data_IF_077376700016
#
_entry.id   IF_077376700016
#
_cell.length_a   1.000
_cell.length_b   1.000
_cell.length_c   1.000
_cell.angle_alpha   90.00
_cell.angle_beta   90.00
_cell.angle_gamma   90.00
#
_symmetry.space_group_name_H-M   'P 1'
#
loop_
_entity.id
_entity.type
_entity.pdbx_description
1 polymer ?
#
# COMPACT_ATOMS: atom_id res chain seq x y z
N UNK A 1 6.09 -89.89 29.21
CA UNK A 1 4.87 -88.85 28.82
C UNK A 1 5.07 -87.57 29.02
N UNK A 2 5.98 -87.46 28.51
CA UNK A 2 6.47 -86.00 28.65
C UNK A 2 5.84 -84.63 27.92
N UNK A 3 5.38 -83.23 28.35
CA UNK A 3 4.64 -82.56 28.35
C UNK A 3 5.64 -81.43 28.05
N UNK A 4 5.55 -80.83 26.68
CA UNK A 4 6.35 -79.93 26.13
C UNK A 4 5.41 -78.43 26.53
N UNK A 5 5.56 -77.20 27.58
CA UNK A 5 5.19 -75.64 27.68
C UNK A 5 5.36 -75.55 26.58
N UNK A 6 4.97 -74.76 25.87
CA UNK A 6 4.94 -73.85 24.63
C UNK A 6 5.12 -72.57 25.23
N UNK A 7 5.98 -71.62 25.47
CA UNK A 7 5.80 -70.40 26.21
C UNK A 7 5.59 -69.92 24.72
N UNK A 8 4.53 -69.03 24.58
CA UNK A 8 4.15 -67.79 23.58
C UNK A 8 4.76 -66.48 24.22
N UNK A 9 5.32 -66.14 23.54
CA UNK A 9 5.83 -64.74 24.08
C UNK A 9 5.21 -63.48 23.10
N UNK A 10 4.07 -62.87 23.76
CA UNK A 10 3.32 -61.88 23.43
C UNK A 10 4.21 -60.64 23.35
N UNK A 11 4.96 -60.50 22.25
CA UNK A 11 5.14 -59.02 21.86
C UNK A 11 5.02 -57.74 21.61
N UNK A 12 4.35 -57.11 22.43
CA UNK A 12 4.25 -55.70 22.48
C UNK A 12 4.57 -54.85 21.87
N UNK A 13 3.72 -54.55 20.85
CA UNK A 13 4.32 -53.75 19.44
C UNK A 13 3.23 -52.40 20.47
N UNK A 14 4.50 -51.68 20.98
CA UNK A 14 3.80 -50.22 20.94
C UNK A 14 3.87 -49.56 19.76
N UNK A 15 2.70 -49.47 19.31
CA UNK A 15 2.42 -48.41 18.50
C UNK A 15 2.15 -47.12 18.33
N UNK A 16 3.33 -46.17 18.80
CA UNK A 16 3.38 -44.63 18.72
C UNK A 16 2.92 -44.22 17.75
N UNK A 17 1.35 -44.21 17.86
CA UNK A 17 0.72 -42.61 17.24
C UNK A 17 1.12 -41.12 17.83
N UNK A 18 2.06 -40.96 16.50
CA UNK A 18 2.22 -39.74 15.92
C UNK A 18 1.36 -38.64 15.96
N UNK A 19 0.84 -38.11 17.58
CA UNK A 19 -0.15 -37.17 17.21
C UNK A 19 0.32 -35.51 16.20
N UNK A 20 0.32 -35.73 14.97
CA UNK A 20 1.10 -34.97 14.70
C UNK A 20 -0.33 -33.76 14.84
N UNK A 21 -0.68 -32.96 16.03
CA UNK A 21 -1.50 -31.93 15.67
C UNK A 21 -1.09 -31.01 15.01
N UNK A 22 -1.64 -30.74 13.90
CA UNK A 22 -1.71 -30.27 12.78
C UNK A 22 -2.47 -28.73 13.60
N UNK A 23 -1.69 -27.28 14.00
CA UNK A 23 -2.97 -27.00 14.44
C UNK A 23 -3.67 -26.27 12.64
N UNK A 24 -4.95 -26.36 12.51
CA UNK A 24 -5.15 -25.73 11.80
C UNK A 24 -5.40 -24.34 11.92
N UNK A 25 -4.79 -22.91 10.64
CA UNK A 25 -5.17 -22.17 10.80
C UNK A 25 -5.97 -21.34 11.14
N UNK A 26 -6.45 -21.28 12.48
CA UNK A 26 -7.95 -20.92 12.67
C UNK A 26 -8.65 -19.37 12.16
N UNK A 27 -8.59 -19.08 11.38
CA UNK A 27 -9.37 -17.99 11.16
C UNK A 27 -10.25 -17.18 12.06
N UNK A 28 -9.91 -16.28 12.19
CA UNK A 28 -11.15 -15.53 13.55
C UNK A 28 -11.14 -13.85 13.15
N UNK A 29 -12.23 -13.67 13.06
CA UNK A 29 -13.20 -12.40 12.23
C UNK A 29 -12.76 -11.49 13.43
N UNK A 30 -11.60 -10.22 14.12
CA UNK A 30 -11.31 -9.73 14.89
C UNK A 30 -11.86 -8.10 15.04
N UNK A 31 -12.77 -7.72 13.77
CA UNK A 31 -13.60 -6.52 14.28
C UNK A 31 -14.62 -6.43 12.64
N UNK A 32 -15.46 -5.99 12.68
CA UNK A 32 -16.19 -5.26 11.69
C UNK A 32 -16.04 -4.17 11.19
N UNK A 33 -15.71 -3.43 10.22
CA UNK A 33 -16.64 -1.77 9.90
C UNK A 33 -18.08 -1.77 9.67
N UNK A 34 -18.38 -0.59 9.93
CA UNK A 34 -19.57 -0.01 10.14
C UNK A 34 -19.85 0.96 9.58
N UNK A 35 -19.54 1.46 8.56
CA UNK A 35 -19.62 2.55 7.68
C UNK A 35 -19.75 3.69 8.32
N UNK A 36 -20.38 4.60 8.75
CA UNK A 36 -20.43 6.35 9.23
C UNK A 36 -19.80 5.92 10.66
N UNK A 37 -19.89 4.78 11.65
CA UNK A 37 -19.56 4.80 12.83
C UNK A 37 -17.46 4.66 13.03
N UNK A 38 -17.24 3.92 11.98
CA UNK A 38 -15.72 3.27 12.11
C UNK A 38 -15.06 3.23 10.75
N UNK A 39 -16.08 3.95 9.68
CA UNK A 39 -14.74 3.67 8.32
C UNK A 39 -15.61 2.31 7.45
N UNK A 40 -15.91 2.07 6.33
CA UNK A 40 -16.02 1.36 5.48
C UNK A 40 -15.08 1.24 4.16
N UNK A 41 -14.76 0.27 3.46
CA UNK A 41 -14.11 -0.79 2.24
C UNK A 41 -12.58 -0.27 2.82
N UNK A 42 -12.15 -1.08 3.41
CA UNK A 42 -10.75 -1.08 3.72
C UNK A 42 -10.32 -1.99 2.30
N UNK A 43 -9.65 -0.70 1.92
CA UNK A 43 -9.26 -1.35 -0.16
C UNK A 43 -8.10 -1.64 -0.28
N UNK A 44 -7.93 -2.74 -1.23
CA UNK A 44 -6.56 -2.76 -1.84
C UNK A 44 -5.88 -3.92 -1.18
N UNK A 45 -6.82 -4.45 -0.17
CA UNK A 45 -5.54 -5.41 0.87
C UNK A 45 -4.62 -4.75 1.27
N UNK A 46 -4.07 -3.48 1.58
CA UNK A 46 -2.69 -2.94 2.33
C UNK A 46 -2.65 -3.46 3.66
N UNK A 47 -1.88 -4.13 4.30
CA UNK A 47 -1.38 -4.79 5.36
C UNK A 47 -1.58 -3.38 6.53
N UNK A 48 -2.38 -3.61 7.39
CA UNK A 48 -2.44 -3.02 8.68
C UNK A 48 -0.69 -2.81 9.05
N UNK A 49 -0.79 -1.42 9.44
CA UNK A 49 0.20 -1.32 10.32
C UNK A 49 0.18 -1.50 11.62
N UNK A 50 0.98 -1.63 12.62
CA UNK A 50 1.41 -2.17 14.54
C UNK A 50 2.07 -1.18 14.40
N UNK A 51 1.59 -0.44 16.10
CA UNK A 51 2.22 0.63 16.80
C UNK A 51 1.55 0.27 18.11
N UNK A 52 2.41 0.30 18.90
CA UNK A 52 1.98 0.16 20.51
C UNK A 52 1.05 -0.92 20.88
N UNK A 53 1.74 -2.23 20.56
CA UNK A 53 0.56 -3.51 20.73
C UNK A 53 -1.19 -3.12 19.80
N UNK A 54 -1.37 -2.06 18.94
CA UNK A 54 -2.50 -1.78 18.04
C UNK A 54 -2.18 -1.64 16.64
N UNK A 55 -3.19 -2.28 16.23
CA UNK A 55 -3.16 -1.95 14.57
C UNK A 55 -3.51 -0.86 13.71
N UNK A 56 -3.31 -0.43 12.85
CA UNK A 56 -3.72 0.82 12.06
C UNK A 56 -3.69 0.76 10.98
N UNK A 57 -4.59 1.79 10.23
CA UNK A 57 -4.87 1.09 9.03
C UNK A 57 -5.79 2.33 8.11
N UNK A 58 -6.26 2.33 6.73
CA UNK A 58 -7.28 3.31 6.46
C UNK A 58 -8.51 2.18 5.74
N UNK A 59 -9.20 3.20 5.80
CA UNK A 59 -10.68 2.73 5.05
C UNK A 59 -10.79 3.88 3.81
N UNK A 60 -11.64 3.62 2.69
CA UNK A 60 -11.70 4.46 1.17
C UNK A 60 -12.91 5.23 1.50
N UNK A 61 -13.69 4.54 2.59
CA UNK A 61 -15.16 5.14 2.50
C UNK A 61 -15.49 5.22 4.12
N UNK A 62 -16.92 5.74 4.66
CA UNK A 62 -17.48 5.65 5.74
C UNK A 62 -16.68 6.73 6.25
N UNK A 63 -16.76 6.48 7.96
CA UNK A 63 -16.44 7.67 8.45
C UNK A 63 -17.92 8.62 8.90
N UNK A 64 -17.59 10.00 9.31
CA UNK A 64 -18.99 10.97 9.40
C UNK A 64 -19.28 11.86 8.34
N UNK A 65 -18.50 12.03 7.28
CA UNK A 65 -18.53 12.19 6.17
C UNK A 65 -18.39 11.51 4.53
N UNK A 66 -18.46 10.43 4.93
CA UNK A 66 -18.36 9.42 3.99
C UNK A 66 -16.99 9.24 3.20
N UNK A 67 -16.31 9.53 3.16
CA UNK A 67 -14.67 10.04 2.77
C UNK A 67 -13.79 9.40 3.28
N UNK A 68 -13.82 8.11 4.00
CA UNK A 68 -12.82 7.71 4.62
C UNK A 68 -12.31 7.68 5.80
N UNK A 69 -11.55 6.98 6.77
CA UNK A 69 -11.08 7.06 8.08
C UNK A 69 -9.41 6.63 7.76
N UNK A 70 -8.66 6.94 8.83
CA UNK A 70 -7.75 6.45 10.21
C UNK A 70 -8.55 5.51 10.74
N UNK A 71 -8.29 4.59 10.62
CA UNK A 71 -8.73 3.52 11.73
C UNK A 71 -7.61 2.80 13.02
N UNK A 72 -8.03 2.67 14.15
CA UNK A 72 -6.96 1.90 15.27
C UNK A 72 -7.60 0.63 15.29
N UNK A 73 -7.68 -0.37 15.92
CA UNK A 73 -7.87 -1.87 16.10
C UNK A 73 -7.24 -2.18 17.29
N UNK A 74 -7.23 -3.01 18.24
CA UNK A 74 -7.03 -2.97 19.78
C UNK A 74 -6.89 -4.89 19.08
N UNK A 75 -6.00 -5.54 20.11
CA UNK A 75 -5.75 -7.01 19.75
C UNK A 75 -7.48 -7.77 20.59
N UNK A 76 -7.85 -6.50 21.42
CA UNK A 76 -9.13 -7.44 21.66
C UNK A 76 -10.45 -7.10 20.88
N UNK A 77 -9.93 -6.55 19.33
CA UNK A 77 -11.20 -6.14 18.51
C UNK A 77 -11.85 -5.04 18.31
N UNK A 78 -11.75 -3.86 19.62
CA UNK A 78 -12.28 -2.70 19.60
C UNK A 78 -11.43 -2.09 17.96
N UNK A 79 -12.01 -1.67 17.48
CA UNK A 79 -12.39 -0.74 15.89
C UNK A 79 -12.50 0.38 16.41
N UNK A 80 -12.09 1.91 16.22
CA UNK A 80 -12.55 3.03 16.54
C UNK A 80 -11.63 3.79 14.81
N UNK A 81 -12.72 4.77 14.55
CA UNK A 81 -11.81 5.23 13.79
C UNK A 81 -10.86 6.70 14.47
N UNK A 82 -9.83 7.13 14.16
CA UNK A 82 -9.02 8.06 15.29
C UNK A 82 -8.92 9.19 14.47
N UNK A 83 -8.86 9.29 12.45
CA UNK A 83 -10.00 9.88 12.00
C UNK A 83 -10.41 10.31 11.33
N UNK A 84 -11.40 11.12 10.66
CA UNK A 84 -12.43 11.09 9.47
C UNK A 84 -12.02 11.87 8.66
N UNK A 85 -11.84 11.67 7.62
CA UNK A 85 -11.08 12.05 6.25
C UNK A 85 -12.63 13.69 5.87
N UNK A 86 -12.32 14.42 5.14
CA UNK A 86 -13.14 15.81 4.68
C UNK A 86 -13.51 16.49 5.90
N UNK A 87 -13.19 16.31 6.88
CA UNK A 87 -13.48 16.76 8.21
C UNK A 87 -13.25 18.83 8.05
N UNK A 88 -12.12 19.14 7.29
CA UNK A 88 -12.57 20.44 6.65
C UNK A 88 -13.14 20.76 6.12
N UNK A 89 -12.88 22.04 5.75
CA UNK A 89 -14.13 22.99 4.39
C UNK A 89 -13.27 22.45 3.35
N UNK A 90 -13.98 22.26 2.22
CA UNK A 90 -13.75 21.38 1.13
C UNK A 90 -13.03 20.54 1.12
N UNK A 91 -12.95 19.42 2.08
CA UNK A 91 -11.91 18.54 1.93
C UNK A 91 -10.13 18.71 2.01
N UNK A 92 -9.87 20.02 2.50
CA UNK A 92 -8.47 20.64 2.48
C UNK A 92 -7.99 19.51 3.17
N UNK A 93 -8.27 18.38 4.15
CA UNK A 93 -7.87 17.47 4.90
C UNK A 93 -7.32 16.07 3.96
N UNK A 94 -8.39 16.23 2.78
CA UNK A 94 -8.37 14.84 2.16
C UNK A 94 -9.69 14.31 2.13
N UNK A 95 -9.33 13.33 0.92
CA UNK A 95 -10.37 12.36 0.94
C UNK A 95 -10.08 11.08 0.20
N UNK A 96 -10.70 9.64 0.33
CA UNK A 96 -10.84 8.44 0.22
C UNK A 96 -9.12 8.48 -0.38
N UNK A 97 -8.86 7.81 0.94
CA UNK A 97 -7.16 7.12 1.47
C UNK A 97 -7.25 5.84 1.00
N UNK A 98 -6.94 5.57 -0.48
CA UNK A 98 -6.77 4.55 -1.20
C UNK A 98 -5.51 3.58 -0.86
N UNK A 99 -4.39 4.13 0.00
CA UNK A 99 -3.36 3.68 0.36
C UNK A 99 -3.34 3.27 2.11
N UNK A 100 -2.49 1.85 2.40
CA UNK A 100 -2.21 1.70 3.69
C UNK A 100 -1.01 3.11 3.98
N UNK A 101 -0.86 2.87 5.72
CA UNK A 101 0.31 3.79 6.32
C UNK A 101 1.62 3.20 6.23
N UNK A 102 2.21 4.05 6.83
CA UNK A 102 3.98 3.63 7.24
C UNK A 102 3.90 3.99 8.57
N UNK A 103 4.91 3.49 9.80
CA UNK A 103 4.91 4.11 10.50
C UNK A 103 6.37 4.70 10.12
N UNK A 104 6.77 6.01 10.95
CA UNK A 104 7.87 6.86 11.71
C UNK A 104 8.14 7.41 12.79
N UNK A 105 8.77 7.85 13.05
CA UNK A 105 8.52 8.61 14.47
C UNK A 105 7.52 8.12 15.58
N UNK A 106 6.90 7.61 15.57
CA UNK A 106 5.48 6.58 16.12
C UNK A 106 4.13 7.55 15.75
N UNK A 107 3.95 8.51 14.49
CA UNK A 107 3.48 8.98 13.98
C UNK A 107 2.85 8.18 12.68
N UNK A 108 1.72 7.98 12.00
CA UNK A 108 1.43 7.59 10.73
C UNK A 108 1.72 8.41 9.53
N UNK A 109 1.83 7.72 8.19
CA UNK A 109 1.79 8.52 7.19
C UNK A 109 1.34 7.88 5.82
N UNK A 110 0.26 8.78 5.30
CA UNK A 110 -0.35 8.04 3.82
C UNK A 110 -1.02 9.17 3.45
N UNK A 111 -1.28 8.76 2.53
CA UNK A 111 -1.73 9.19 1.00
C UNK A 111 -3.48 9.73 0.95
N UNK A 112 -3.97 10.74 0.19
CA UNK A 112 -5.29 10.58 -0.15
C UNK A 112 -5.93 10.63 -1.64
N UNK A 113 -6.20 10.32 -2.56
CA UNK A 113 -6.53 10.09 -3.84
C UNK A 113 -7.36 11.74 -4.13
N UNK A 114 -8.57 12.04 -3.57
CA UNK A 114 -8.69 13.23 -3.38
C UNK A 114 -8.43 14.25 -2.38
N UNK A 115 -9.06 15.30 -2.39
CA UNK A 115 -9.19 16.62 -1.53
C UNK A 115 -7.89 17.03 -1.38
N UNK A 116 -7.45 18.02 -0.49
CA UNK A 116 -6.43 18.95 -0.08
C UNK A 116 -6.64 20.38 -0.99
N UNK A 117 -5.65 20.85 -0.93
CA UNK A 117 -5.83 22.47 -1.32
C UNK A 117 -6.59 22.98 -2.40
N UNK A 118 -6.23 21.89 -3.40
CA UNK A 118 -6.50 21.61 -5.09
C UNK A 118 -7.22 20.72 -4.98
N UNK A 119 -7.84 19.51 -4.62
CA UNK A 119 -8.89 18.41 -4.99
C UNK A 119 -8.02 17.54 -5.32
N UNK A 120 -6.52 17.33 -5.36
CA UNK A 120 -5.80 16.47 -6.39
C UNK A 120 -5.20 15.67 -5.16
N UNK A 121 -5.37 15.16 -4.06
CA UNK A 121 -5.11 14.35 -2.98
C UNK A 121 -3.98 15.12 -2.62
N UNK A 122 -3.39 14.31 -1.20
CA UNK A 122 -2.69 14.87 0.25
C UNK A 122 -1.66 13.77 -0.12
N UNK A 123 -0.02 14.63 0.58
CA UNK A 123 0.46 13.56 1.66
C UNK A 123 0.00 14.03 3.29
N UNK A 124 -0.35 13.18 3.96
CA UNK A 124 -0.93 13.79 5.39
C UNK A 124 0.14 13.08 6.32
N UNK A 125 0.60 13.54 7.66
CA UNK A 125 0.85 12.89 8.92
C UNK A 125 -0.69 12.61 10.01
N UNK A 126 -0.52 11.36 10.59
CA UNK A 126 -1.47 11.46 11.68
C UNK A 126 -1.07 10.77 13.20
N UNK A 127 -1.33 11.23 14.12
CA UNK A 127 -0.60 11.46 15.85
C UNK A 127 -1.57 9.84 15.72
N UNK A 128 -0.92 9.12 16.73
CA UNK A 128 -1.59 8.10 17.21
C UNK A 128 -3.31 8.25 18.14
N UNK A 129 -3.42 8.88 18.37
CA UNK A 129 -4.59 10.74 18.99
C UNK A 129 -4.93 11.08 17.93
N UNK A 130 -4.88 10.92 16.82
CA UNK A 130 -6.15 10.76 15.43
C UNK A 130 -5.37 12.73 15.06
N UNK A 131 -4.59 13.58 15.97
CA UNK A 131 -3.98 14.75 15.13
C UNK A 131 -3.53 14.35 13.79
N UNK A 132 -4.29 15.15 12.57
CA UNK A 132 -3.87 15.24 11.48
C UNK A 132 -3.27 16.33 11.04
N UNK A 133 -2.13 16.18 10.31
CA UNK A 133 -1.61 17.43 9.52
C UNK A 133 -1.36 17.17 7.93
N UNK A 134 -1.67 17.70 7.27
CA UNK A 134 -1.48 17.78 5.62
C UNK A 134 -0.13 18.48 5.62
N UNK A 135 0.42 17.15 4.99
CA UNK A 135 2.14 17.97 4.59
C UNK A 135 2.37 17.96 3.27
N UNK A 136 1.56 18.14 2.75
CA UNK A 136 1.27 18.58 1.20
C UNK A 136 -0.24 18.65 0.31
N UNK A 137 -0.44 19.43 -0.48
CA UNK A 137 -1.65 19.20 -0.84
C UNK A 137 -0.97 19.37 -2.17
N UNK A 138 -1.18 18.00 -3.06
CA UNK A 138 -1.06 17.87 -5.12
C UNK A 138 -1.67 19.13 -5.91
N UNK A 139 -1.11 19.75 -6.49
CA UNK A 139 -1.96 20.58 -7.36
C UNK A 139 -1.65 20.51 -9.08
N UNK A 140 -1.37 19.56 -8.99
CA UNK A 140 -0.89 19.19 -10.41
C UNK A 140 -0.34 19.97 -11.18
N UNK A 141 -0.65 19.50 -12.62
CA UNK A 141 0.30 20.52 -13.45
C UNK A 141 1.93 19.97 -13.82
N UNK A 142 2.73 20.91 -13.86
CA UNK A 142 4.38 20.48 -14.66
C UNK A 142 5.31 20.26 -13.34
N UNK A 143 4.73 20.37 -12.40
CA UNK A 143 6.09 20.83 -11.39
C UNK A 143 5.51 19.94 -10.27
N UNK A 144 4.39 19.26 -10.43
CA UNK A 144 3.79 18.08 -9.04
C UNK A 144 2.55 17.44 -9.84
N UNK A 145 2.89 16.45 -8.94
CA UNK A 145 1.83 15.19 -8.86
C UNK A 145 0.23 15.53 -9.04
N UNK A 146 -0.58 14.73 -8.87
CA UNK A 146 -1.77 14.41 -8.78
C UNK A 146 -2.43 13.14 -8.95
N UNK A 147 -3.09 12.66 -7.72
CA UNK A 147 -4.22 11.51 -7.30
C UNK A 147 -3.07 10.80 -6.98
N UNK A 148 -2.50 10.72 -5.87
CA UNK A 148 -1.45 9.52 -4.68
C UNK A 148 -2.44 8.48 -4.63
N UNK A 149 -2.34 7.63 -5.40
CA UNK A 149 -3.23 6.07 -5.35
C UNK A 149 -2.46 4.69 -4.39
N UNK A 150 -1.31 5.20 -4.51
CA UNK A 150 -0.19 4.20 -3.48
C UNK A 150 0.12 4.54 -2.77
N UNK A 151 0.69 3.58 -1.52
CA UNK A 151 1.29 3.91 -0.21
C UNK A 151 2.78 4.28 -0.33
N UNK A 152 3.61 5.31 0.77
CA UNK A 152 4.50 5.28 0.77
C UNK A 152 5.55 4.61 1.12
N UNK A 153 6.75 4.93 1.06
CA UNK A 153 8.16 3.98 1.02
C UNK A 153 8.92 4.93 2.22
N UNK A 154 9.16 4.46 3.07
CA UNK A 154 10.36 5.30 4.11
C UNK A 154 11.75 4.84 3.43
N UNK A 155 12.76 5.56 3.18
CA UNK A 155 14.03 5.71 2.79
C UNK A 155 15.03 6.74 3.39
N UNK A 156 15.94 6.30 4.09
CA UNK A 156 16.69 7.35 4.47
C UNK A 156 16.15 8.52 5.51
N UNK A 157 14.64 7.96 5.89
CA UNK A 157 14.24 9.52 7.03
C UNK A 157 13.15 10.24 5.86
N UNK A 158 13.23 9.81 4.78
CA UNK A 158 12.18 10.51 3.68
C UNK A 158 11.14 9.35 3.53
N UNK A 159 10.60 10.04 2.76
CA UNK A 159 8.87 9.36 2.18
C UNK A 159 9.24 9.29 0.24
N UNK A 160 8.65 8.14 0.20
CA UNK A 160 8.73 8.50 -1.28
C UNK A 160 7.81 7.43 -1.97
N UNK A 161 6.93 8.03 -2.93
CA UNK A 161 5.69 7.72 -3.95
C UNK A 161 5.43 7.79 -4.89
N UNK A 162 4.33 7.79 -5.50
CA UNK A 162 3.68 7.71 -6.71
C UNK A 162 2.66 8.75 -7.01
N UNK A 163 2.46 9.23 -7.99
CA UNK A 163 1.18 10.09 -8.69
C UNK A 163 1.01 9.64 -9.49
N UNK A 164 -1.18 8.84 -9.96
CA UNK A 164 -1.45 8.68 -11.06
C UNK A 164 -1.09 9.70 -12.08
N UNK A 165 -1.25 11.06 -12.16
CA UNK A 165 -1.33 12.39 -12.87
C UNK A 165 -0.01 13.03 -12.73
N UNK A 166 -0.48 14.20 -13.33
CA UNK A 166 0.64 15.65 -13.15
C UNK A 166 2.21 14.98 -13.61
N UNK A 167 3.16 15.85 -12.78
CA UNK A 167 4.49 15.87 -14.11
C UNK A 167 4.33 16.84 -15.32
N UNK A 168 5.45 17.22 -15.58
CA UNK A 168 5.79 17.77 -16.95
C UNK A 168 5.34 17.26 -18.10
N UNK A 169 4.65 16.01 -18.03
CA UNK A 169 3.90 15.04 -19.03
C UNK A 169 2.53 15.03 -18.70
N UNK A 170 2.39 15.04 -17.15
CA UNK A 170 0.97 15.22 -16.72
C UNK A 170 0.64 13.32 -17.08
N UNK A 171 1.64 12.67 -17.18
CA UNK A 171 1.59 11.08 -17.07
C UNK A 171 2.05 10.35 -15.68
N UNK A 172 2.05 11.30 -14.76
CA UNK A 172 2.05 10.64 -13.18
C UNK A 172 3.70 11.07 -12.93
N UNK A 173 4.01 10.74 -11.92
CA UNK A 173 5.29 11.33 -10.87
C UNK A 173 5.52 10.25 -10.05
N UNK A 174 6.93 10.54 -9.85
CA UNK A 174 7.91 9.77 -8.53
C UNK A 174 8.06 10.92 -7.70
N UNK A 175 7.89 10.62 -6.27
CA UNK A 175 7.64 12.09 -5.48
C UNK A 175 8.65 11.47 -4.21
N UNK A 176 9.29 12.54 -3.65
CA UNK A 176 10.15 12.35 -2.52
C UNK A 176 9.41 13.38 -1.49
N UNK A 177 9.14 12.95 -0.32
CA UNK A 177 9.06 14.06 0.69
C UNK A 177 9.63 14.04 2.10
N UNK A 178 10.01 15.35 2.17
CA UNK A 178 10.23 15.01 3.73
C UNK A 178 9.20 15.05 5.18
N UNK A 179 9.61 14.63 6.43
CA UNK A 179 8.30 14.40 7.55
C UNK A 179 8.20 16.20 7.57
N UNK A 180 9.04 17.15 7.09
CA UNK A 180 8.75 18.14 7.05
C UNK A 180 7.56 18.59 6.36
N UNK A 181 7.29 18.01 5.02
CA UNK A 181 6.70 18.44 3.77
C UNK A 181 6.99 18.97 2.50
N UNK A 182 8.44 18.99 2.85
CA UNK A 182 9.13 19.55 1.29
C UNK A 182 9.24 18.59 0.91
N UNK A 183 8.18 18.35 -0.51
CA UNK A 183 8.51 17.96 -1.58
C UNK A 183 8.82 17.78 -2.78
N UNK A 184 9.79 16.95 -3.29
CA UNK A 184 10.14 17.05 -4.75
C UNK A 184 10.06 15.81 -5.83
N UNK A 185 9.31 16.75 -6.62
CA UNK A 185 9.43 15.67 -7.85
C UNK A 185 10.82 15.03 -8.55
N UNK A 186 11.02 13.80 -8.23
CA UNK A 186 12.37 13.15 -8.66
C UNK A 186 11.80 12.50 -9.81
N UNK A 187 10.68 12.01 -10.33
CA UNK A 187 10.47 11.90 -11.63
C UNK A 187 9.42 12.63 -12.36
N UNK A 188 9.17 12.60 -13.68
CA UNK A 188 7.82 12.95 -14.40
C UNK A 188 7.81 11.59 -15.66
N UNK A 189 6.82 10.60 -14.97
CA UNK A 189 7.22 9.82 -16.51
C UNK A 189 6.20 10.31 -17.84
N UNK A 190 6.52 9.56 -18.79
CA UNK A 190 6.78 10.00 -20.49
C UNK A 190 7.62 10.95 -21.08
N UNK A 191 8.33 11.18 -20.01
CA UNK A 191 9.72 11.73 -20.36
C UNK A 191 10.13 11.42 -21.88
N UNK A 192 10.30 10.07 -22.37
CA UNK A 192 10.47 9.26 -23.20
C UNK A 192 9.64 9.45 -24.82
N UNK A 193 9.89 9.42 -25.86
CA UNK A 193 9.30 9.25 -26.98
C UNK A 193 8.64 8.06 -27.04
N UNK A 194 7.02 8.53 -27.29
CA UNK A 194 6.16 7.13 -27.20
C UNK A 194 6.08 6.73 -25.49
N UNK A 195 6.43 7.73 -24.36
CA UNK A 195 6.09 6.60 -23.68
C UNK A 195 6.98 5.68 -22.80
N UNK A 196 7.73 5.34 -23.71
CA UNK A 196 8.90 3.75 -23.25
C UNK A 196 8.89 3.82 -21.54
N UNK A 197 9.51 4.58 -21.31
CA UNK A 197 9.85 4.77 -19.68
C UNK A 197 8.51 4.43 -18.48
N UNK A 198 7.20 4.47 -19.85
CA UNK A 198 6.11 4.06 -18.44
C UNK A 198 5.05 5.49 -18.32
N UNK A 199 4.20 5.33 -17.93
CA UNK A 199 2.66 6.25 -17.36
C UNK A 199 1.80 5.53 -16.96
N UNK A 200 1.20 6.52 -15.83
CA UNK A 200 0.33 6.56 -14.54
C UNK A 200 0.80 5.37 -13.77
N UNK A 201 1.76 5.28 -12.93
CA UNK A 201 2.14 4.36 -11.93
C UNK A 201 1.01 4.26 -11.00
N UNK A 202 0.73 3.52 -10.56
CA UNK A 202 -0.90 2.97 -9.95
C UNK A 202 -0.70 2.30 -8.32
N UNK A 203 0.81 1.57 -8.56
CA UNK A 203 1.40 0.67 -7.59
C UNK A 203 2.37 1.33 -6.67
N UNK A 204 2.55 1.25 -5.56
CA UNK A 204 3.54 2.10 -4.56
C UNK A 204 5.10 1.39 -5.03
N UNK A 205 6.14 1.83 -4.20
CA UNK A 205 7.36 1.87 -4.52
C UNK A 205 7.58 0.79 -3.09
N UNK A 206 8.81 -0.15 -3.89
CA UNK A 206 9.87 -1.07 -2.79
C UNK A 206 10.90 -0.99 -3.01
N UNK A 207 11.51 -0.76 -1.61
CA UNK A 207 13.56 -0.89 -1.73
C UNK A 207 13.59 -1.60 -1.63
N UNK A 208 14.75 -1.86 -2.69
CA UNK A 208 15.54 -3.47 -2.57
C UNK A 208 16.64 -3.04 -1.65
N UNK A 209 17.40 -3.88 -1.66
CA UNK A 209 18.49 -4.27 -0.61
C UNK A 209 19.68 -3.20 -1.09
N UNK A 210 19.72 -3.16 -2.70
CA UNK A 210 20.82 -2.18 -3.83
C UNK A 210 20.41 -0.79 -3.31
N UNK A 211 19.62 -0.40 -2.22
CA UNK A 211 19.03 0.91 -2.10
C UNK A 211 18.21 1.95 -3.06
N UNK A 212 17.93 1.11 -4.33
CA UNK A 212 16.70 1.61 -5.03
C UNK A 212 15.27 1.35 -5.10
N UNK A 213 14.94 1.84 -5.68
CA UNK A 213 12.71 1.83 -5.50
C UNK A 213 12.88 1.03 -7.17
N UNK A 214 12.03 0.31 -6.57
CA UNK A 214 11.46 -0.39 -7.65
C UNK A 214 9.82 -0.32 -8.23
N UNK A 215 9.02 -0.11 -9.22
CA UNK A 215 7.58 0.10 -9.59
C UNK A 215 7.26 -0.54 -10.22
N UNK A 216 5.79 -0.08 -11.17
CA UNK A 216 5.21 -0.63 -11.68
C UNK A 216 4.19 0.39 -12.24
N UNK A 217 4.37 0.59 -14.03
CA UNK A 217 2.65 2.01 -14.51
C UNK A 217 2.09 0.46 -14.91
N UNK A 218 0.95 1.11 -15.57
CA UNK A 218 0.01 0.67 -15.79
C UNK A 218 0.12 0.55 -17.40
N UNK A 219 0.24 1.96 -18.00
CA UNK A 219 0.48 2.06 -19.26
C UNK A 219 1.74 2.63 -19.53
N UNK A 220 2.23 2.84 -21.13
CA UNK A 220 3.52 3.03 -21.80
C UNK A 220 4.12 1.74 -21.94
N UNK A 221 5.25 2.01 -21.86
CA UNK A 221 6.69 0.73 -22.25
C UNK A 221 6.29 0.73 -24.11
N UNK A 222 7.42 -0.14 -23.94
CA UNK A 222 7.59 -0.08 -25.98
C UNK A 222 6.01 -0.73 -26.65
N UNK A 223 5.15 -0.98 -25.63
CA UNK A 223 4.30 -1.79 -26.40
C UNK A 223 2.99 -0.97 -25.93
N UNK A 224 3.27 -0.17 -24.76
CA UNK A 224 1.45 0.51 -24.39
C UNK A 224 1.22 -0.59 -23.10
N UNK A 225 1.90 -1.84 -23.08
CA UNK A 225 1.05 -2.61 -21.66
C UNK A 225 1.63 -2.59 -19.86
N UNK A 226 2.34 -0.79 -19.90
CA UNK A 226 2.65 -1.17 -18.50
C UNK A 226 4.61 -1.43 -18.50
N UNK A 227 4.87 -1.23 -17.49
CA UNK A 227 6.43 -1.39 -16.91
C UNK A 227 6.76 -1.33 -15.97
N UNK A 228 7.40 -2.27 -15.37
CA UNK A 228 8.44 -2.07 -14.46
C UNK A 228 9.76 -2.23 -14.50
N UNK A 229 10.25 -0.98 -13.32
CA UNK A 229 10.73 -0.03 -13.46
C UNK A 229 11.44 0.20 -12.22
N UNK A 230 12.94 0.75 -12.35
CA UNK A 230 14.03 0.68 -10.99
C UNK A 230 13.90 2.27 -11.63
N UNK A 231 14.55 2.99 -10.04
CA UNK A 231 14.52 4.36 -9.82
C UNK A 231 15.55 4.37 -9.14
N UNK A 232 16.57 5.23 -8.94
CA UNK A 232 17.45 5.64 -8.04
C UNK A 232 16.81 7.00 -7.06
N UNK A 233 17.01 7.01 -5.77
CA UNK A 233 16.99 8.16 -4.83
C UNK A 233 17.35 9.25 -5.28
N UNK A 234 18.11 9.68 -6.23
CA UNK A 234 18.31 10.54 -6.88
C UNK A 234 17.49 11.38 -8.54
N UNK A 235 16.47 10.09 -8.58
CA UNK A 235 15.30 10.48 -9.57
C UNK A 235 16.06 9.62 -11.44
N UNK A 236 17.09 8.82 -10.96
CA UNK A 236 17.69 8.02 -12.07
C UNK A 236 16.48 6.72 -12.77
N UNK A 237 15.62 7.04 -13.36
CA UNK A 237 14.77 5.68 -14.21
C UNK A 237 15.30 5.00 -15.00
N UNK A 238 15.31 3.50 -14.70
CA UNK A 238 15.61 2.61 -16.24
C UNK A 238 14.41 1.48 -16.28
N UNK A 239 13.64 1.33 -17.31
CA UNK A 239 12.88 0.69 -17.36
C UNK A 239 13.64 -0.99 -17.55
N UNK A 240 12.87 -1.82 -17.12
CA UNK A 240 13.55 -3.26 -16.78
C UNK A 240 12.56 -3.89 -17.37
N UNK A 241 10.99 -3.70 -17.53
CA UNK A 241 10.56 -4.19 -18.41
C UNK A 241 9.46 -3.91 -18.99
N UNK A 242 9.14 -4.21 -20.40
CA UNK A 242 8.00 -3.12 -20.90
C UNK A 242 7.02 -4.32 -21.05
N UNK A 243 5.87 -4.61 -20.63
CA UNK A 243 4.96 -5.40 -20.85
C UNK A 243 3.81 -5.37 -22.22
N UNK A 244 3.22 -6.62 -22.56
CA UNK A 244 2.83 -6.83 -23.88
C UNK A 244 3.52 -6.96 -24.98
N UNK A 245 5.02 -7.33 -24.36
CA UNK A 245 6.29 -7.32 -25.22
C UNK A 245 5.99 -8.89 -26.19
N UNK A 246 5.30 -9.73 -25.71
CA UNK A 246 5.04 -11.35 -26.52
C UNK A 246 3.42 -11.16 -27.30
N UNK A 247 3.71 -11.71 -28.53
CA UNK A 247 3.06 -11.96 -29.41
C UNK A 247 1.27 -12.09 -28.27
N UNK A 248 -0.12 -11.28 -28.45
CA UNK A 248 -0.92 -11.78 -27.85
C UNK A 248 -1.15 -10.97 -26.10
N UNK A 249 -0.04 -10.11 -25.92
CA UNK A 249 0.64 -9.34 -24.28
C UNK A 249 0.42 -10.98 -23.56
N UNK A 250 1.00 -12.28 -23.74
CA UNK A 250 0.63 -13.13 -22.94
C UNK A 250 1.64 -13.05 -21.75
N UNK A 251 2.84 -12.23 -21.66
CA UNK A 251 3.57 -11.52 -20.54
C UNK A 251 2.48 -10.64 -19.81
N UNK A 252 1.44 -10.36 -20.09
CA UNK A 252 0.68 -9.63 -19.65
C UNK A 252 0.91 -8.21 -19.81
N UNK A 253 -0.53 -7.40 -19.20
CA UNK A 253 -0.84 -5.80 -19.64
C UNK A 253 -1.07 -5.15 -18.45
N UNK A 254 -1.38 -3.78 -18.48
CA UNK A 254 -1.93 -2.97 -17.30
C UNK A 254 -1.66 -3.30 -15.46
N UNK A 255 -0.50 -4.03 -15.73
CA UNK A 255 0.09 -4.32 -14.01
C UNK A 255 0.30 -3.68 -13.64
N UNK A 256 0.11 -3.36 -12.41
CA UNK A 256 -0.42 -2.17 -11.27
C UNK A 256 -2.32 -2.31 -10.49
N UNK A 257 -3.14 -2.25 -11.96
CA UNK A 257 -4.46 -2.38 -11.85
C UNK A 257 -4.95 -3.00 -10.80
N UNK A 258 -5.19 -2.87 -9.45
CA UNK A 258 -5.95 -4.17 -8.86
C UNK A 258 -6.96 -3.95 -9.64
N UNK A 259 -7.48 -5.02 -9.64
CA UNK A 259 -9.05 -5.46 -10.53
C UNK A 259 -10.11 -4.91 -9.48
N UNK A 260 -11.13 -4.51 -9.89
CA UNK A 260 -12.50 -3.65 -9.11
C UNK A 260 -13.21 -5.43 -9.82
#
# INVERSE_FOLDING_TARGET
MRERHFKVLVGCILLLLAITSQSDAQFTTLADFQGSANGAEPFYGYPIVFSGGNGYGTTVGGGVYDEGTVFQVTPSGTLTAIYTFCSQVNCTDGAEPFSGLVVAGGNFYGTTYWGGAYGAGTVFEVTPAGQLTTLHSFAGGATDGAYPIAGLVQVGGNFYGTTQLGGANGAGTVFEITPAGQLTTIYSFCSQSGCTDGLSPWAGLVQATNGNLYGTTVNGGAKGGGTVFQITPAGQLTTIYSFCSQAGCTDGAEIGRAHV
#
